data_IF_103042783968
#
_entry.id   IF_103042783968
#
_cell.length_a   1.000
_cell.length_b   1.000
_cell.length_c   1.000
_cell.angle_alpha   90.00
_cell.angle_beta   90.00
_cell.angle_gamma   90.00
#
_symmetry.space_group_name_H-M   'P 1'
#
loop_
_entity.id
_entity.type
_entity.pdbx_description
1 polymer ?
#
# COMPACT_ATOMS: atom_id res chain seq x y z
N UNK A 1 104.20 39.78 -44.19
CA UNK A 1 103.12 40.70 -44.31
C UNK A 1 101.99 39.50 -45.00
N UNK A 2 100.58 40.01 -45.40
CA UNK A 2 99.62 39.55 -46.47
C UNK A 2 98.90 38.49 -45.09
N UNK A 3 97.53 39.27 -45.05
CA UNK A 3 96.20 38.91 -44.64
C UNK A 3 95.72 37.66 -44.85
N UNK A 4 95.22 37.14 -43.73
CA UNK A 4 94.02 35.99 -43.54
C UNK A 4 92.67 36.71 -43.70
N UNK A 5 91.89 36.52 -44.38
CA UNK A 5 91.02 36.89 -44.89
C UNK A 5 89.96 35.86 -45.05
N UNK A 6 89.68 35.14 -43.81
CA UNK A 6 88.67 33.52 -43.80
C UNK A 6 86.95 34.58 -44.29
N UNK A 7 86.54 34.15 -45.62
CA UNK A 7 85.66 34.01 -46.39
C UNK A 7 83.84 33.42 -45.25
N UNK A 8 83.29 34.70 -45.18
CA UNK A 8 82.23 34.36 -44.21
C UNK A 8 80.92 33.57 -44.96
N UNK A 9 80.70 32.48 -44.01
CA UNK A 9 79.49 31.29 -44.32
C UNK A 9 78.62 31.70 -44.68
N UNK A 10 77.39 31.50 -45.31
CA UNK A 10 76.16 31.80 -46.06
C UNK A 10 75.14 31.94 -44.18
N UNK A 11 74.03 32.72 -44.02
CA UNK A 11 73.23 32.62 -43.34
C UNK A 11 72.57 31.20 -43.24
N UNK A 12 72.28 30.58 -42.29
CA UNK A 12 71.43 29.79 -42.18
C UNK A 12 70.41 30.06 -42.44
N UNK A 13 69.00 29.36 -43.04
CA UNK A 13 67.59 29.37 -43.66
C UNK A 13 66.89 29.58 -41.91
N UNK A 14 65.90 30.41 -41.90
CA UNK A 14 65.11 30.50 -40.88
C UNK A 14 64.48 29.06 -40.38
N UNK A 15 64.63 28.89 -39.16
CA UNK A 15 64.37 27.93 -38.34
C UNK A 15 62.57 27.40 -38.94
N UNK A 16 62.00 26.55 -39.08
CA UNK A 16 61.11 25.91 -39.24
C UNK A 16 60.16 26.26 -38.21
N UNK A 17 58.98 27.00 -38.00
CA UNK A 17 58.47 27.33 -36.86
C UNK A 17 57.80 25.64 -36.36
N UNK A 18 58.36 25.60 -34.80
CA UNK A 18 58.35 24.40 -33.93
C UNK A 18 56.49 24.44 -33.89
N UNK A 19 55.78 22.86 -34.84
CA UNK A 19 54.42 23.05 -34.21
C UNK A 19 53.98 23.18 -33.37
N UNK A 20 52.98 24.43 -32.61
CA UNK A 20 52.45 24.49 -31.81
C UNK A 20 52.12 23.25 -30.73
N UNK A 21 52.14 23.32 -29.32
CA UNK A 21 51.60 21.71 -28.76
C UNK A 21 50.04 21.91 -29.08
N UNK A 22 49.78 20.26 -30.31
CA UNK A 22 48.79 20.48 -30.49
C UNK A 22 47.42 20.48 -29.10
N UNK A 23 46.87 22.01 -29.72
CA UNK A 23 45.49 21.51 -28.66
C UNK A 23 45.40 20.39 -28.61
N UNK A 24 45.30 19.56 -26.80
CA UNK A 24 44.76 18.20 -26.66
C UNK A 24 43.08 18.47 -27.07
N UNK A 25 42.81 18.01 -27.54
CA UNK A 25 40.82 17.43 -28.24
C UNK A 25 40.37 17.31 -26.41
N UNK A 26 39.49 18.22 -26.57
CA UNK A 26 38.62 18.22 -24.86
C UNK A 26 38.23 16.65 -25.06
N UNK A 27 39.11 16.42 -23.84
CA UNK A 27 38.76 15.19 -23.50
C UNK A 27 37.13 13.96 -23.36
N UNK A 28 37.31 12.91 -24.34
CA UNK A 28 35.85 11.75 -23.84
C UNK A 28 35.95 11.92 -22.03
N UNK A 29 36.82 12.00 -21.68
CA UNK A 29 37.01 11.87 -19.86
C UNK A 29 36.03 12.07 -19.52
N UNK A 30 35.03 13.43 -19.98
CA UNK A 30 34.20 14.42 -19.15
C UNK A 30 33.08 13.63 -18.93
N UNK A 31 32.99 13.39 -20.96
CA UNK A 31 31.47 12.08 -20.81
C UNK A 31 31.33 11.27 -19.60
N UNK A 32 32.91 10.12 -19.96
CA UNK A 32 32.96 9.28 -19.15
C UNK A 32 32.72 9.55 -17.43
N UNK A 33 33.15 10.47 -16.95
CA UNK A 33 32.67 10.90 -15.58
C UNK A 33 31.71 11.10 -14.73
N UNK A 34 31.05 12.19 -15.83
CA UNK A 34 29.50 12.17 -15.31
C UNK A 34 28.58 10.91 -15.73
N UNK A 35 28.73 10.28 -16.78
CA UNK A 35 27.77 8.94 -16.78
C UNK A 35 28.09 8.21 -15.45
N UNK A 36 29.38 7.69 -15.47
CA UNK A 36 29.48 6.80 -13.70
C UNK A 36 28.83 7.91 -12.67
N UNK A 37 29.06 9.02 -12.32
CA UNK A 37 28.45 9.55 -11.06
C UNK A 37 26.60 9.74 -11.34
N UNK A 38 26.39 10.15 -12.50
CA UNK A 38 24.58 9.58 -12.78
C UNK A 38 24.45 8.22 -12.56
N UNK A 39 25.06 7.19 -12.81
CA UNK A 39 24.92 6.10 -12.48
C UNK A 39 25.21 5.77 -10.94
N UNK A 40 26.24 6.24 -10.36
CA UNK A 40 26.41 5.83 -9.09
C UNK A 40 25.34 6.79 -8.23
N UNK A 41 25.04 7.65 -8.55
CA UNK A 41 23.27 8.37 -7.65
C UNK A 41 22.14 7.69 -8.00
N UNK A 42 22.11 6.70 -9.62
CA UNK A 42 20.79 6.26 -9.79
C UNK A 42 20.57 5.01 -8.99
N UNK A 43 22.03 4.25 -8.52
CA UNK A 43 21.99 3.46 -7.94
C UNK A 43 22.08 3.77 -5.90
N UNK A 44 21.89 4.80 -5.66
CA UNK A 44 22.11 5.36 -4.33
C UNK A 44 20.55 5.86 -4.36
N UNK A 45 19.97 6.17 -4.68
CA UNK A 45 18.60 6.64 -5.14
C UNK A 45 17.83 5.36 -4.97
N UNK A 46 17.84 4.34 -5.73
CA UNK A 46 17.45 2.94 -5.41
C UNK A 46 17.67 2.34 -4.45
N UNK A 47 18.79 1.79 -4.03
CA UNK A 47 19.24 0.95 -2.56
C UNK A 47 18.07 2.36 -1.32
N UNK A 48 17.58 3.66 -1.26
CA UNK A 48 17.67 4.28 -0.48
C UNK A 48 16.23 4.12 -0.59
N UNK A 49 15.34 4.60 -1.87
CA UNK A 49 13.80 4.01 -2.33
C UNK A 49 13.07 2.39 -1.76
N UNK A 50 14.41 1.36 -2.28
CA UNK A 50 14.27 0.20 -1.88
C UNK A 50 14.02 0.30 0.13
N UNK A 51 14.82 0.94 0.62
CA UNK A 51 14.97 0.78 2.15
C UNK A 51 13.85 1.78 2.37
N UNK A 52 13.29 2.61 2.09
CA UNK A 52 11.83 3.24 2.52
C UNK A 52 11.00 2.40 2.50
N UNK A 53 10.63 1.80 1.14
CA UNK A 53 9.54 0.81 1.04
C UNK A 53 9.54 -0.17 2.02
N UNK A 54 10.64 -0.80 2.48
CA UNK A 54 11.03 -1.73 3.24
C UNK A 54 10.40 -1.03 4.98
N UNK A 55 10.49 -0.04 5.30
CA UNK A 55 10.33 1.14 6.45
C UNK A 55 8.78 1.25 6.51
N UNK A 56 8.54 1.67 5.25
CA UNK A 56 6.76 1.83 4.91
C UNK A 56 5.97 1.03 5.47
N UNK A 57 6.84 -0.65 5.01
CA UNK A 57 6.14 -1.74 5.25
C UNK A 57 5.91 -2.39 6.74
N UNK A 58 7.16 -1.97 7.44
CA UNK A 58 7.53 -2.77 8.56
C UNK A 58 7.19 -1.58 9.48
N UNK A 59 7.95 -0.64 9.35
CA UNK A 59 7.65 0.42 10.63
C UNK A 59 6.66 1.48 10.84
N UNK A 60 6.49 2.02 9.53
CA UNK A 60 5.28 2.99 9.38
C UNK A 60 3.94 2.38 8.96
N UNK A 61 3.76 1.02 8.53
CA UNK A 61 2.19 0.51 8.29
C UNK A 61 1.33 0.50 9.42
N UNK A 62 1.94 -0.50 10.71
CA UNK A 62 1.62 -0.76 11.84
C UNK A 62 1.22 0.47 12.60
N UNK A 63 2.12 1.79 12.39
CA UNK A 63 1.53 2.77 12.99
C UNK A 63 -0.11 3.35 12.45
N UNK A 64 0.23 3.61 10.81
CA UNK A 64 -0.91 3.83 10.26
C UNK A 64 -2.30 3.19 10.37
N UNK A 65 -1.80 1.40 10.49
CA UNK A 65 -2.97 0.94 10.92
C UNK A 65 -3.36 1.35 11.98
N UNK A 66 -2.98 1.81 12.92
CA UNK A 66 -3.00 1.97 14.47
C UNK A 66 -3.96 2.98 14.57
N UNK A 67 -3.62 4.04 14.20
CA UNK A 67 -3.96 5.71 13.69
C UNK A 67 -5.48 4.97 13.47
N UNK A 68 -5.32 4.76 12.15
CA UNK A 68 -6.30 4.48 11.31
C UNK A 68 -7.92 3.19 11.93
N UNK A 69 -7.30 2.65 12.69
CA UNK A 69 -8.61 1.90 13.64
C UNK A 69 -9.21 2.80 14.64
N UNK A 70 -7.83 3.25 15.36
CA UNK A 70 -8.81 4.28 16.49
C UNK A 70 -9.46 5.33 15.56
N UNK A 71 -9.28 6.08 14.57
CA UNK A 71 -10.43 6.77 13.76
C UNK A 71 -11.97 6.09 13.14
N UNK A 72 -11.58 4.94 13.05
CA UNK A 72 -12.99 3.67 12.97
C UNK A 72 -13.73 3.86 13.63
N UNK A 73 -12.70 3.89 14.65
CA UNK A 73 -13.60 2.92 15.87
C UNK A 73 -14.46 4.37 16.16
N UNK A 74 -13.51 5.55 16.08
CA UNK A 74 -14.41 6.42 16.77
C UNK A 74 -15.83 7.12 16.08
N UNK A 75 -15.10 6.62 14.29
CA UNK A 75 -16.40 7.00 13.40
C UNK A 75 -17.53 6.19 13.44
N UNK A 76 -17.49 4.60 13.51
CA UNK A 76 -17.98 3.68 13.65
C UNK A 76 -19.03 3.93 14.81
N UNK A 77 -18.12 4.43 16.19
CA UNK A 77 -18.96 4.53 17.53
C UNK A 77 -20.15 5.85 17.42
N UNK A 78 -20.09 6.94 16.55
CA UNK A 78 -20.79 7.59 16.45
C UNK A 78 -21.84 7.38 15.53
N UNK A 79 -21.52 6.95 14.90
CA UNK A 79 -22.36 6.18 13.69
C UNK A 79 -23.88 5.02 14.36
N UNK A 80 -22.98 4.40 15.03
CA UNK A 80 -23.87 3.58 15.70
C UNK A 80 -24.58 4.10 16.71
N UNK A 81 -24.05 5.55 17.32
CA UNK A 81 -25.11 6.04 18.53
C UNK A 81 -25.76 7.40 17.60
N UNK A 82 -25.66 7.64 16.79
CA UNK A 82 -26.90 8.45 15.70
C UNK A 82 -27.87 7.43 14.69
N UNK A 83 -27.51 5.99 14.98
CA UNK A 83 -28.70 5.23 14.26
C UNK A 83 -28.02 5.28 13.24
N UNK A 84 -27.46 5.99 12.31
CA UNK A 84 -27.05 6.09 10.58
C UNK A 84 -25.73 4.98 10.03
N UNK A 85 -25.35 3.73 11.29
CA UNK A 85 -24.65 2.89 11.00
C UNK A 85 -25.06 2.02 10.18
N UNK A 86 -23.78 1.10 8.72
CA UNK A 86 -24.55 0.66 7.69
C UNK A 86 -25.32 -0.56 8.39
N UNK A 87 -26.34 -1.05 7.92
CA UNK A 87 -27.39 -1.93 8.08
C UNK A 87 -27.31 -3.05 6.90
N UNK A 88 -26.78 -2.78 5.44
CA UNK A 88 -27.03 -4.19 4.42
C UNK A 88 -25.97 -3.34 3.48
N UNK A 89 -25.98 -3.29 2.30
CA UNK A 89 -25.03 -2.93 1.31
C UNK A 89 -25.19 -1.56 0.97
N UNK A 90 -26.61 -1.01 0.90
CA UNK A 90 -26.83 0.43 1.21
C UNK A 90 -26.99 0.94 2.27
N UNK A 91 -26.79 2.59 2.44
CA UNK A 91 -26.62 3.27 3.69
C UNK A 91 -25.74 4.03 3.74
N UNK A 92 -25.06 4.60 2.43
CA UNK A 92 -23.70 5.68 2.89
C UNK A 92 -23.95 6.46 3.96
N UNK A 93 -23.19 6.52 5.49
CA UNK A 93 -23.31 7.67 6.08
C UNK A 93 -21.92 8.17 5.71
N UNK A 94 -22.88 9.57 5.51
CA UNK A 94 -21.87 10.77 4.81
C UNK A 94 -21.91 12.11 6.24
N UNK A 95 -20.76 12.66 6.50
CA UNK A 95 -21.32 13.67 7.23
C UNK A 95 -20.89 15.08 6.74
N UNK A 96 -22.21 15.78 7.13
CA UNK A 96 -22.42 17.43 6.58
C UNK A 96 -22.89 18.32 8.04
N UNK A 97 -21.93 19.27 7.69
CA UNK A 97 -21.96 20.25 8.96
C UNK A 97 -21.71 19.77 10.31
N UNK A 98 -21.13 18.42 10.33
CA UNK A 98 -20.99 17.91 11.90
C UNK A 98 -22.00 16.91 12.09
N UNK A 99 -22.70 16.40 11.25
CA UNK A 99 -24.12 15.71 11.50
C UNK A 99 -23.75 14.88 10.41
N UNK A 100 -23.67 13.35 10.43
CA UNK A 100 -23.98 12.28 10.32
C UNK A 100 -25.57 12.09 9.47
N UNK A 101 -25.62 11.89 7.64
CA UNK A 101 -26.42 11.97 7.00
C UNK A 101 -26.38 10.60 6.30
N UNK A 102 -27.41 9.97 6.33
CA UNK A 102 -27.86 8.08 5.72
C UNK A 102 -28.21 8.42 4.60
N UNK A 103 -27.84 8.12 3.27
CA UNK A 103 -27.81 7.84 2.24
C UNK A 103 -28.28 6.39 1.84
N UNK A 104 -29.43 6.24 1.88
CA UNK A 104 -30.29 4.60 1.84
C UNK A 104 -30.13 4.42 0.46
N UNK A 105 -30.01 5.02 -0.95
CA UNK A 105 -29.94 4.80 -2.00
C UNK A 105 -28.64 4.36 -2.53
N UNK A 106 -27.51 5.22 -1.79
CA UNK A 106 -26.09 4.29 -1.78
C UNK A 106 -25.64 3.69 -1.42
N UNK A 107 -24.89 3.04 -2.33
CA UNK A 107 -23.55 1.90 -1.51
C UNK A 107 -22.82 2.31 -0.36
N UNK A 108 -22.60 1.21 0.57
CA UNK A 108 -21.69 2.09 1.25
C UNK A 108 -20.12 2.00 0.69
N UNK A 109 -19.49 3.54 0.84
CA UNK A 109 -18.46 3.22 0.13
C UNK A 109 -17.03 2.72 0.64
N UNK A 110 -16.20 2.59 0.09
CA UNK A 110 -15.00 1.68 0.27
C UNK A 110 -13.95 2.62 1.49
N UNK A 111 -14.10 1.69 2.38
CA UNK A 111 -13.33 2.04 3.61
C UNK A 111 -13.71 2.71 4.87
N UNK A 112 -15.09 2.88 4.60
CA UNK A 112 -16.13 3.40 5.94
C UNK A 112 -16.41 1.98 6.53
N UNK A 113 -16.44 2.54 7.76
CA UNK A 113 -16.76 1.67 8.76
C UNK A 113 -18.22 0.37 8.74
N UNK A 114 -18.18 -0.77 8.59
CA UNK A 114 -18.99 -1.69 8.75
C UNK A 114 -19.72 -2.30 10.25
N UNK A 115 -18.13 -2.75 10.63
CA UNK A 115 -18.92 -3.63 11.77
C UNK A 115 -17.35 -3.54 12.44
N UNK A 116 -17.84 -3.56 14.18
CA UNK A 116 -16.83 -4.31 14.91
C UNK A 116 -16.16 -5.66 15.04
N UNK A 117 -15.20 -6.17 14.91
CA UNK A 117 -14.75 -7.46 14.99
C UNK A 117 -14.08 -7.75 16.19
N UNK A 118 -14.99 -8.77 16.71
CA UNK A 118 -13.88 -9.50 17.94
C UNK A 118 -13.51 -11.15 18.27
N UNK A 119 -12.37 -11.49 17.89
CA UNK A 119 -12.07 -12.46 18.56
C UNK A 119 -11.24 -12.87 19.69
N UNK A 120 -11.63 -13.27 20.94
CA UNK A 120 -11.22 -13.50 22.40
C UNK A 120 -9.95 -14.25 22.36
N UNK A 121 -9.42 -15.60 21.38
CA UNK A 121 -9.13 -16.40 21.71
C UNK A 121 -7.10 -16.28 21.28
N UNK A 122 -7.37 -14.93 20.14
CA UNK A 122 -6.80 -14.47 19.88
C UNK A 122 -6.45 -13.25 20.09
N UNK A 123 -7.14 -12.16 21.21
CA UNK A 123 -6.81 -11.03 21.58
C UNK A 123 -7.37 -9.96 20.76
N UNK A 124 -7.86 -10.02 19.11
CA UNK A 124 -8.25 -9.20 17.79
C UNK A 124 -9.40 -8.75 18.73
N UNK A 125 -9.23 -7.37 18.21
CA UNK A 125 -10.63 -6.22 18.11
C UNK A 125 -10.33 -5.39 17.40
N UNK A 126 -11.12 -5.21 16.30
CA UNK A 126 -10.65 -4.59 15.06
C UNK A 126 -11.52 -3.78 14.30
N UNK A 127 -11.93 -2.90 13.62
CA UNK A 127 -13.09 -2.27 12.84
C UNK A 127 -12.64 -2.89 11.62
N UNK A 128 -13.96 -3.41 11.10
CA UNK A 128 -14.13 -4.08 9.83
C UNK A 128 -14.93 -3.04 8.89
N UNK A 129 -13.69 -2.22 7.77
CA UNK A 129 -14.26 -1.70 6.59
C UNK A 129 -15.07 -2.23 5.50
N UNK A 130 -15.96 -1.47 5.04
CA UNK A 130 -16.07 -2.21 3.52
C UNK A 130 -15.24 -1.99 2.28
N UNK A 131 -15.10 -3.25 1.76
CA UNK A 131 -14.46 -3.40 0.16
C UNK A 131 -13.20 -3.99 1.07
N UNK A 132 -12.51 -4.68 0.27
CA UNK A 132 -11.51 -5.87 0.18
C UNK A 132 -10.03 -5.58 -0.73
N UNK A 133 -10.20 -4.31 -1.07
CA UNK A 133 -9.32 -3.59 -1.84
C UNK A 133 -7.68 -3.69 -0.89
N UNK A 134 -6.67 -3.63 -2.25
CA UNK A 134 -5.44 -3.50 -1.41
C UNK A 134 -5.16 -2.00 -0.35
N UNK A 135 -5.83 -0.82 -0.65
CA UNK A 135 -6.02 0.41 -0.09
C UNK A 135 -6.84 0.10 0.85
N UNK A 136 -7.87 -0.56 1.60
CA UNK A 136 -8.91 -0.40 1.74
C UNK A 136 -8.16 -1.54 3.31
N UNK A 137 -7.50 -2.84 2.76
CA UNK A 137 -6.88 -3.63 3.87
C UNK A 137 -5.80 -3.33 4.53
N UNK A 138 -5.36 -2.41 3.80
CA UNK A 138 -3.94 -1.05 4.61
C UNK A 138 -4.28 -0.67 5.93
N UNK A 139 -5.43 -0.59 6.44
CA UNK A 139 -6.44 0.32 7.42
C UNK A 139 -7.32 -0.88 8.62
N UNK A 140 -6.55 -2.31 7.92
CA UNK A 140 -7.28 -3.26 9.05
C UNK A 140 -8.12 -4.11 8.63
N UNK A 141 -9.06 -5.18 8.66
CA UNK A 141 -10.07 -6.38 8.14
C UNK A 141 -11.03 -5.18 7.20
N UNK A 142 -11.21 -5.63 6.11
CA UNK A 142 -12.34 -5.86 5.14
C UNK A 142 -13.20 -6.45 4.53
N UNK A 143 -14.90 -6.06 4.58
CA UNK A 143 -15.80 -6.93 4.21
C UNK A 143 -15.97 -6.82 2.96
N UNK A 144 -16.64 -8.02 2.05
CA UNK A 144 -16.46 -7.95 0.65
C UNK A 144 -18.01 -7.46 0.23
N UNK A 145 -17.96 -6.72 -0.95
CA UNK A 145 -19.07 -5.90 -0.82
C UNK A 145 -20.53 -6.26 -1.58
N UNK A 146 -20.25 -7.93 -1.65
CA UNK A 146 -21.27 -8.77 -2.46
C UNK A 146 -21.99 -9.63 -1.46
N UNK A 147 -21.23 -9.25 -0.42
CA UNK A 147 -21.94 -10.29 0.88
C UNK A 147 -22.79 -9.90 2.12
N UNK A 148 -23.46 -10.54 2.48
CA UNK A 148 -24.46 -9.98 3.67
C UNK A 148 -23.58 -9.17 4.59
N UNK A 149 -24.24 -8.34 5.56
CA UNK A 149 -23.87 -7.90 6.53
C UNK A 149 -23.16 -9.06 8.11
N UNK A 150 -22.69 -9.20 8.86
CA UNK A 150 -22.61 -10.25 10.48
C UNK A 150 -24.02 -10.17 10.75
N UNK A 151 -24.58 -11.38 10.98
CA UNK A 151 -25.86 -11.93 11.45
C UNK A 151 -26.86 -11.90 10.33
N UNK A 152 -26.33 -11.63 9.75
CA UNK A 152 -27.45 -11.54 8.32
C UNK A 152 -27.37 -13.19 7.28
N UNK A 153 -28.43 -13.88 6.87
CA UNK A 153 -28.69 -14.69 6.23
C UNK A 153 -27.74 -14.61 4.83
N UNK A 154 -26.78 -15.99 4.77
CA UNK A 154 -26.22 -15.84 3.41
C UNK A 154 -24.38 -15.71 4.17
N UNK A 155 -23.41 -16.16 3.16
CA UNK A 155 -21.97 -16.00 3.62
C UNK A 155 -21.55 -14.79 3.97
N UNK A 156 -21.11 -14.06 4.77
CA UNK A 156 -20.20 -12.87 5.16
C UNK A 156 -18.98 -13.07 4.87
N UNK A 157 -18.00 -12.55 4.33
CA UNK A 157 -16.88 -12.58 3.64
C UNK A 157 -15.86 -11.80 4.08
N UNK A 158 -14.79 -11.81 5.42
CA UNK A 158 -14.10 -10.97 5.50
C UNK A 158 -12.40 -11.43 5.09
N UNK A 159 -11.79 -10.27 4.78
CA UNK A 159 -10.70 -10.04 4.42
C UNK A 159 -9.28 -9.70 5.27
N UNK A 160 -8.14 -9.89 5.34
CA UNK A 160 -7.39 -9.27 5.97
C UNK A 160 -5.84 -9.53 5.95
N UNK A 161 -5.28 -8.69 5.99
CA UNK A 161 -3.63 -8.72 5.36
C UNK A 161 -2.87 -9.84 7.26
N UNK A 162 -2.04 -11.04 6.38
CA UNK A 162 -1.58 -11.74 7.16
C UNK A 162 -0.29 -11.05 7.57
N UNK A 163 0.99 -9.94 7.29
CA UNK A 163 1.70 -9.31 7.74
C UNK A 163 2.01 -8.04 7.85
N UNK A 164 1.54 -7.49 6.71
CA UNK A 164 1.96 -5.86 6.74
C UNK A 164 0.80 -5.37 6.98
N UNK A 165 0.60 -3.72 7.90
CA UNK A 165 0.05 -2.92 8.04
C UNK A 165 -0.26 -3.48 9.08
N UNK A 166 0.37 -3.86 10.57
CA UNK A 166 -0.48 -4.21 11.50
C UNK A 166 -0.90 -6.50 11.29
N UNK A 167 -0.90 -6.96 10.33
CA UNK A 167 -1.14 -8.14 9.88
C UNK A 167 -1.88 -8.60 11.20
N UNK A 168 -3.71 -7.94 11.27
CA UNK A 168 -4.65 -8.22 11.53
C UNK A 168 -4.86 -10.09 11.79
N UNK A 169 -4.87 -10.48 10.28
CA UNK A 169 -4.87 -11.78 10.57
C UNK A 169 -4.17 -12.81 10.36
N UNK A 170 -3.16 -12.39 10.78
CA UNK A 170 -1.55 -13.29 11.33
C UNK A 170 -1.83 -14.61 12.17
N UNK A 171 -2.72 -14.83 12.54
CA UNK A 171 -2.88 -15.72 13.59
C UNK A 171 -4.41 -16.34 13.24
N UNK A 172 -5.23 -16.26 12.36
CA UNK A 172 -6.32 -16.92 11.82
C UNK A 172 -6.26 -18.47 11.77
N UNK A 173 -5.27 -18.62 11.13
CA UNK A 173 -5.33 -19.68 11.26
C UNK A 173 -4.37 -21.10 12.51
N UNK A 174 -4.71 -20.48 13.35
CA UNK A 174 -4.13 -21.14 14.75
C UNK A 174 -5.71 -21.09 15.49
N UNK A 175 -6.68 -20.84 14.91
CA UNK A 175 -7.97 -21.10 15.42
C UNK A 175 -8.92 -22.41 15.11
N UNK A 176 -9.24 -22.38 15.92
CA UNK A 176 -10.07 -23.92 16.70
C UNK A 176 -11.58 -24.07 16.48
N UNK A 177 -11.58 -25.28 15.84
CA UNK A 177 -13.29 -25.53 15.59
C UNK A 177 -13.79 -24.82 17.49
N UNK A 178 -14.95 -24.02 17.40
CA UNK A 178 -15.76 -23.69 18.68
C UNK A 178 -15.52 -22.32 19.03
N UNK A 179 -14.17 -21.43 18.72
CA UNK A 179 -13.61 -20.27 18.46
C UNK A 179 -14.77 -20.08 18.52
N UNK A 180 -15.07 -18.06 19.23
CA UNK A 180 -16.12 -17.71 18.88
C UNK A 180 -15.24 -16.44 18.52
N UNK A 181 -16.43 -16.15 17.52
CA UNK A 181 -15.95 -14.49 16.73
C UNK A 181 -17.36 -13.62 16.91
N UNK A 182 -17.08 -12.63 17.51
CA UNK A 182 -18.28 -12.15 17.68
C UNK A 182 -18.22 -10.58 16.40
N UNK A 183 -19.64 -10.50 16.11
CA UNK A 183 -19.59 -8.89 15.40
C UNK A 183 -20.43 -7.97 15.82
N UNK A 184 -20.18 -6.72 16.00
CA UNK A 184 -21.22 -5.15 16.61
C UNK A 184 -21.50 -4.47 15.32
N UNK A 185 -22.86 -5.02 14.66
CA UNK A 185 -23.17 -3.85 13.46
C UNK A 185 -23.89 -2.73 14.48
N UNK A 186 -24.89 -2.01 12.84
CA UNK A 186 -25.85 -0.86 13.54
C UNK A 186 -27.04 -1.58 13.82
N UNK A 187 -27.28 -3.13 13.33
CA UNK A 187 -28.37 -4.19 13.95
C UNK A 187 -28.26 -4.80 15.32
N UNK A 188 -27.30 -4.75 15.60
CA UNK A 188 -27.12 -5.43 16.53
C UNK A 188 -25.51 -6.58 16.87
N UNK A 189 -25.50 -7.80 18.06
CA UNK A 189 -24.40 -8.24 17.98
C UNK A 189 -24.68 -9.65 17.69
N UNK A 190 -23.23 -10.23 16.60
CA UNK A 190 -23.84 -11.42 16.29
C UNK A 190 -22.45 -12.28 16.79
N UNK A 191 -23.25 -13.85 16.94
CA UNK A 191 -21.99 -14.41 17.33
C UNK A 191 -21.89 -15.89 16.09
N UNK A 192 -20.55 -15.79 15.90
CA UNK A 192 -20.36 -17.14 15.15
C UNK A 192 -19.48 -17.70 16.01
N UNK A 193 -18.83 -19.30 15.58
CA UNK A 193 -18.48 -20.15 16.24
C UNK A 193 -18.16 -21.06 14.98
N UNK A 194 -16.33 -20.81 15.00
CA UNK A 194 -15.68 -21.56 14.17
C UNK A 194 -15.52 -23.35 13.55
N UNK A 195 -16.12 -23.39 12.54
CA UNK A 195 -16.76 -24.58 12.12
C UNK A 195 -14.95 -25.88 11.85
N UNK A 196 -14.37 -24.80 10.94
CA UNK A 196 -13.08 -25.52 10.57
C UNK A 196 -12.10 -24.08 9.67
N UNK A 197 -10.72 -24.59 9.03
CA UNK A 197 -9.74 -24.20 8.11
C UNK A 197 -9.68 -24.61 6.87
N UNK A 198 -9.88 -24.11 5.74
CA UNK A 198 -10.11 -24.52 3.99
C UNK A 198 -8.46 -23.75 3.94
N UNK A 199 -7.80 -24.70 3.17
CA UNK A 199 -6.97 -24.32 1.99
C UNK A 199 -7.37 -24.85 0.51
N UNK A 200 -6.28 -24.15 -0.45
CA UNK A 200 -6.26 -24.52 -2.13
C UNK A 200 -6.95 -26.14 -1.88
N UNK A 201 -7.14 -26.33 -2.97
CA UNK A 201 -7.99 -27.61 -3.01
C UNK A 201 -9.04 -28.28 -2.24
N UNK A 202 -9.69 -27.55 -0.68
CA UNK A 202 -10.89 -28.10 0.14
C UNK A 202 -11.81 -27.65 -0.91
N UNK A 203 -12.87 -28.78 -0.67
CA UNK A 203 -14.97 -28.29 -0.90
C UNK A 203 -14.60 -27.28 -0.23
N UNK A 204 -15.57 -26.28 -1.08
CA UNK A 204 -16.30 -25.05 -0.44
C UNK A 204 -17.89 -25.93 0.53
N UNK A 205 -17.88 -25.25 1.46
CA UNK A 205 -19.21 -25.64 2.32
C UNK A 205 -20.60 -26.08 1.44
N UNK A 206 -20.97 -26.65 1.46
CA UNK A 206 -22.60 -27.20 0.57
C UNK A 206 -23.11 -25.84 0.68
N UNK A 207 -23.75 -25.03 -0.35
CA UNK A 207 -24.44 -23.79 0.02
C UNK A 207 -26.15 -24.46 -0.08
N UNK A 208 -25.86 -23.42 1.21
CA UNK A 208 -27.07 -23.29 2.28
C UNK A 208 -27.75 -21.91 1.71
N UNK A 209 -28.93 -22.15 1.17
CA UNK A 209 -29.92 -20.67 0.90
C UNK A 209 -30.16 -19.76 2.49
N UNK A 210 -30.64 -20.35 3.19
CA UNK A 210 -30.92 -19.98 4.75
C UNK A 210 -29.93 -20.27 6.14
N UNK A 211 -28.68 -20.97 5.57
CA UNK A 211 -27.24 -20.95 6.75
C UNK A 211 -26.80 -18.94 6.59
N UNK A 212 -26.66 -18.84 8.06
CA UNK A 212 -26.06 -17.76 7.99
C UNK A 212 -24.26 -18.58 8.21
N UNK A 213 -23.42 -18.22 7.48
CA UNK A 213 -21.64 -18.45 7.28
C UNK A 213 -20.84 -17.53 7.63
N UNK A 214 -19.65 -17.17 8.13
CA UNK A 214 -18.81 -16.25 8.02
C UNK A 214 -17.53 -16.91 7.53
N UNK A 215 -16.75 -16.52 6.64
CA UNK A 215 -15.19 -16.73 5.78
C UNK A 215 -14.54 -15.67 6.38
N UNK A 216 -13.63 -15.94 6.76
CA UNK A 216 -12.72 -15.18 7.07
C UNK A 216 -11.21 -15.72 6.60
N UNK A 217 -10.76 -14.71 5.68
CA UNK A 217 -9.48 -14.85 4.68
C UNK A 217 -8.70 -14.08 4.50
N UNK A 218 -7.20 -14.94 4.47
CA UNK A 218 -5.97 -14.22 4.50
C UNK A 218 -5.00 -14.94 3.61
N UNK A 219 -3.60 -14.70 3.09
CA UNK A 219 -2.45 -14.83 2.65
C UNK A 219 -2.27 -16.14 3.58
N UNK A 220 -1.80 -17.39 2.95
CA UNK A 220 -1.32 -18.76 3.20
C UNK A 220 0.51 -18.61 2.85
N UNK A 221 1.15 -19.52 3.33
CA UNK A 221 2.58 -19.51 3.49
C UNK A 221 3.78 -18.76 4.06
N UNK A 222 4.59 -18.18 3.48
CA UNK A 222 5.75 -17.22 4.31
C UNK A 222 5.06 -15.94 4.28
N UNK A 223 5.06 -15.38 5.54
CA UNK A 223 4.82 -13.30 5.73
C UNK A 223 5.86 -13.31 5.16
N UNK A 224 4.50 -12.19 4.23
CA UNK A 224 5.33 -11.39 3.46
C UNK A 224 5.29 -12.04 1.65
N UNK A 225 5.36 -13.14 1.51
CA UNK A 225 5.33 -13.77 0.33
C UNK A 225 4.02 -15.09 0.30
N UNK A 226 3.27 -15.33 0.50
CA UNK A 226 2.24 -15.98 0.50
C UNK A 226 2.38 -16.25 -0.79
N UNK A 227 1.67 -17.86 -1.27
CA UNK A 227 1.58 -18.46 -2.38
C UNK A 227 0.27 -18.96 -2.12
N UNK A 228 -0.71 -18.81 -1.24
CA UNK A 228 -2.23 -19.38 -1.14
C UNK A 228 -2.70 -18.60 -0.40
N UNK A 229 -4.33 -18.60 -0.30
CA UNK A 229 -5.54 -17.76 0.53
C UNK A 229 -5.67 -19.38 1.64
N UNK A 230 -5.56 -18.76 2.80
CA UNK A 230 -6.37 -19.42 3.58
C UNK A 230 -7.51 -19.28 4.52
N UNK A 231 -8.67 -19.90 4.14
CA UNK A 231 -10.32 -19.47 4.59
C UNK A 231 -10.47 -20.09 6.09
N UNK A 232 -11.29 -19.21 7.27
CA UNK A 232 -11.32 -19.90 8.15
C UNK A 232 -13.03 -19.69 7.97
N UNK A 233 -13.86 -20.92 8.25
CA UNK A 233 -15.26 -20.51 8.33
C UNK A 233 -15.79 -20.84 9.45
N UNK A 234 -16.90 -20.35 9.83
CA UNK A 234 -17.65 -20.36 10.55
C UNK A 234 -18.59 -20.23 10.83
N UNK A 235 -20.15 -20.80 11.73
CA UNK A 235 -21.19 -20.89 11.52
C UNK A 235 -21.66 -19.62 12.59
N UNK A 236 -23.16 -19.06 12.23
CA UNK A 236 -24.03 -18.17 13.10
C UNK A 236 -24.70 -18.97 14.37
N UNK A 237 -24.17 -18.65 15.50
CA UNK A 237 -24.92 -19.41 16.66
C UNK A 237 -25.85 -18.07 17.31
N UNK A 238 -25.67 -17.00 17.22
CA UNK A 238 -27.19 -16.64 17.59
C UNK A 238 -27.94 -16.14 16.45
N UNK A 239 -29.47 -15.55 17.02
CA UNK A 239 -30.28 -15.40 15.84
C UNK A 239 -29.75 -14.02 14.98
N UNK A 240 -30.60 -14.82 13.78
CA UNK A 240 -30.63 -14.16 12.26
C UNK A 240 -30.90 -13.07 12.34
N UNK A 241 -30.24 -11.73 11.61
CA UNK A 241 -30.82 -10.51 11.61
C UNK A 241 -31.39 -10.31 10.25
N UNK A 242 -32.22 -8.80 10.65
CA UNK A 242 -32.84 -8.80 9.00
C UNK A 242 -31.64 -8.74 8.08
N UNK A 243 -31.90 -9.25 6.85
CA UNK A 243 -31.00 -8.75 5.78
C UNK A 243 -32.16 -8.06 4.82
N UNK A 244 -31.51 -7.35 4.33
CA UNK A 244 -32.02 -6.62 3.19
C UNK A 244 -30.80 -6.88 2.06
N UNK A 245 -31.87 -7.26 0.75
CA UNK A 245 -30.97 -8.12 -0.50
C UNK A 245 -30.20 -6.89 -1.44
N UNK A 246 -29.40 -6.28 -0.90
CA UNK A 246 -28.56 -5.10 -1.68
C UNK A 246 -28.43 -5.07 -3.44
N UNK A 247 -27.77 -4.22 -4.05
CA UNK A 247 -27.92 -4.19 -5.61
C UNK A 247 -26.67 -4.99 -5.51
N UNK A 248 -25.35 -5.02 -4.95
CA UNK A 248 -24.19 -5.36 -5.03
C UNK A 248 -23.81 -6.44 -5.33
N UNK A 249 -23.66 -7.12 -6.80
CA UNK A 249 -23.24 -8.72 -7.12
C UNK A 249 -22.05 -8.89 -7.50
N UNK A 250 -21.84 -10.52 -7.52
CA UNK A 250 -20.41 -10.43 -8.06
C UNK A 250 -19.94 -9.52 -8.96
N UNK A 251 -20.76 -9.27 -10.12
CA UNK A 251 -19.74 -8.89 -11.09
C UNK A 251 -19.84 -7.35 -10.73
N UNK A 252 -20.71 -6.79 -9.56
CA UNK A 252 -20.21 -5.58 -9.30
C UNK A 252 -19.00 -5.06 -8.57
N UNK A 253 -18.51 -6.11 -8.20
CA UNK A 253 -16.96 -6.37 -7.78
C UNK A 253 -16.21 -5.50 -8.78
N UNK A 254 -14.48 -5.18 -8.26
CA UNK A 254 -13.62 -4.54 -9.19
C UNK A 254 -12.61 -5.84 -8.60
N UNK A 255 -11.69 -5.99 -10.00
CA UNK A 255 -10.80 -7.04 -9.86
C UNK A 255 -9.98 -6.62 -8.62
N UNK A 256 -9.41 -5.36 -8.32
CA UNK A 256 -8.66 -5.91 -6.87
C UNK A 256 -9.34 -6.19 -5.80
N UNK A 257 -11.01 -6.44 -5.63
CA UNK A 257 -11.73 -6.97 -4.20
C UNK A 257 -11.13 -8.89 -4.46
N UNK A 258 -10.99 -9.11 -5.38
CA UNK A 258 -10.37 -10.44 -5.33
C UNK A 258 -9.33 -10.89 -4.23
N UNK A 259 -9.37 -12.12 -3.56
CA UNK A 259 -8.16 -12.65 -3.04
C UNK A 259 -6.86 -12.48 -3.52
N UNK A 260 -6.23 -11.98 -2.72
CA UNK A 260 -4.79 -11.73 -3.47
C UNK A 260 -4.25 -10.75 -4.80
N UNK A 261 -5.09 -10.10 -4.55
CA UNK A 261 -5.36 -9.14 -5.89
C UNK A 261 -4.44 -7.91 -5.87
N UNK A 262 -4.02 -7.04 -6.50
CA UNK A 262 -3.25 -5.83 -6.59
C UNK A 262 -4.05 -4.77 -6.43
N UNK A 263 -4.12 -3.31 -6.41
CA UNK A 263 -4.86 -2.30 -6.74
C UNK A 263 -4.78 -1.81 -7.67
N UNK A 264 -5.08 -2.03 -8.92
CA UNK A 264 -4.68 -0.73 -10.21
C UNK A 264 -4.88 0.56 -9.92
N UNK A 265 -6.41 1.15 -9.09
CA UNK A 265 -6.03 2.60 -9.13
C UNK A 265 -4.83 2.88 -8.37
N UNK A 266 -4.00 2.70 -8.12
CA UNK A 266 -3.11 3.27 -7.52
C UNK A 266 -1.88 3.47 -8.71
N UNK A 267 -1.81 3.15 -10.18
CA UNK A 267 -0.80 3.18 -11.37
C UNK A 267 -0.75 4.50 -11.66
N UNK A 268 -1.87 5.45 -11.71
CA UNK A 268 -2.26 7.06 -11.90
C UNK A 268 -1.57 7.62 -10.60
N UNK A 269 -1.81 7.79 -9.77
CA UNK A 269 -1.09 8.36 -8.22
C UNK A 269 0.44 8.31 -8.69
N UNK A 270 1.08 6.73 -8.68
CA UNK A 270 2.24 6.38 -8.66
C UNK A 270 3.28 7.08 -9.70
N UNK A 271 2.24 6.96 -10.81
CA UNK A 271 3.04 7.89 -11.99
C UNK A 271 3.48 9.27 -11.72
N UNK A 272 2.55 10.08 -11.33
CA UNK A 272 2.54 11.49 -11.11
C UNK A 272 3.43 11.77 -9.36
N UNK A 273 3.55 10.76 -8.43
CA UNK A 273 4.67 10.61 -7.85
C UNK A 273 5.73 10.27 -8.18
N UNK A 274 6.15 9.60 -8.36
CA UNK A 274 7.39 9.14 -9.15
C UNK A 274 7.91 10.20 -9.96
N UNK A 275 6.98 11.13 -11.09
CA UNK A 275 7.43 12.06 -11.58
C UNK A 275 8.06 12.97 -10.94
N UNK A 276 7.01 13.88 -9.92
CA UNK A 276 7.39 14.70 -8.23
C UNK A 276 8.68 14.37 -7.98
N UNK A 277 9.19 12.81 -7.47
CA UNK A 277 9.84 11.98 -6.78
C UNK A 277 11.33 12.54 -7.92
N UNK A 278 11.36 12.28 -9.33
CA UNK A 278 12.16 12.55 -10.33
C UNK A 278 12.76 13.87 -10.21
N UNK A 279 11.86 14.73 -10.54
CA UNK A 279 11.92 16.24 -10.36
C UNK A 279 12.92 16.78 -9.50
N UNK A 280 12.58 16.51 -7.69
CA UNK A 280 12.68 16.63 -6.86
C UNK A 280 14.38 16.13 -7.10
N UNK A 281 14.63 15.08 -7.69
CA UNK A 281 16.08 14.54 -7.70
C UNK A 281 17.01 15.31 -8.39
N UNK A 282 16.30 15.69 -9.12
CA UNK A 282 17.41 16.71 -10.63
C UNK A 282 17.70 18.07 -9.66
N UNK A 283 16.24 18.23 -9.11
CA UNK A 283 16.65 19.85 -8.25
C UNK A 283 17.57 19.47 -7.21
N UNK A 284 17.61 18.49 -6.42
CA UNK A 284 18.72 18.01 -5.57
C UNK A 284 19.61 18.13 -5.80
N UNK A 285 20.16 17.85 -6.93
CA UNK A 285 21.56 17.69 -7.64
C UNK A 285 21.64 19.01 -8.22
N UNK A 286 20.65 19.53 -8.86
CA UNK A 286 21.18 21.14 -9.42
C UNK A 286 21.45 21.97 -8.05
N UNK A 287 20.94 21.86 -6.85
CA UNK A 287 20.87 22.96 -5.66
C UNK A 287 22.48 22.37 -5.05
N UNK A 288 22.24 21.08 -5.09
CA UNK A 288 23.93 20.72 -4.37
C UNK A 288 25.47 21.19 -5.34
N UNK A 289 25.00 21.71 -6.56
CA UNK A 289 26.18 22.06 -7.38
C UNK A 289 26.26 23.75 -7.03
N UNK A 290 25.51 23.94 -6.85
CA UNK A 290 25.50 25.41 -6.48
C UNK A 290 24.96 26.20 -5.31
N UNK A 291 24.85 25.89 -4.35
CA UNK A 291 24.65 26.28 -3.09
C UNK A 291 25.26 25.50 -1.73
N UNK A 292 26.00 24.23 -2.39
CA UNK A 292 27.11 23.66 -1.70
C UNK A 292 26.09 22.13 -0.60
N UNK A 293 26.84 21.01 -0.10
CA UNK A 293 26.50 19.92 0.01
C UNK A 293 25.42 20.34 1.54
N UNK A 294 25.64 20.93 2.59
CA UNK A 294 25.00 20.83 3.90
C UNK A 294 23.76 21.40 3.83
N UNK A 295 23.42 22.88 2.99
CA UNK A 295 22.05 23.35 3.26
C UNK A 295 20.94 22.55 2.08
N UNK A 296 21.74 22.07 1.08
CA UNK A 296 20.66 21.01 0.06
C UNK A 296 20.50 20.06 0.78
N UNK A 297 21.02 19.40 1.90
CA UNK A 297 20.66 18.28 2.78
C UNK A 297 19.43 18.47 3.49
N UNK A 298 19.39 20.02 4.06
CA UNK A 298 18.48 20.34 5.46
C UNK A 298 17.14 20.37 4.74
N UNK A 299 16.98 21.08 3.37
CA UNK A 299 15.88 20.99 2.83
C UNK A 299 15.44 20.18 1.91
N UNK A 300 15.93 19.39 1.19
CA UNK A 300 16.01 18.91 0.40
C UNK A 300 15.34 17.40 1.26
N UNK A 301 15.86 16.85 1.91
CA UNK A 301 15.87 15.45 2.65
C UNK A 301 14.15 15.35 3.17
N UNK A 302 13.99 16.12 4.11
CA UNK A 302 12.53 16.17 4.52
C UNK A 302 11.44 15.75 3.68
N UNK A 303 11.70 16.69 2.28
CA UNK A 303 10.91 16.45 0.84
C UNK A 303 10.46 14.76 0.20
N UNK A 304 11.91 14.86 0.18
CA UNK A 304 11.97 14.49 -0.79
C UNK A 304 12.27 12.33 0.29
N UNK A 305 12.16 12.43 1.24
CA UNK A 305 11.70 11.58 2.45
C UNK A 305 10.12 11.13 2.02
N UNK A 306 9.20 12.77 3.05
CA UNK A 306 7.92 12.32 2.51
C UNK A 306 7.44 11.87 1.17
N UNK A 307 8.07 12.34 -0.22
CA UNK A 307 7.25 11.96 -1.86
C UNK A 307 7.82 10.77 -1.51
N UNK A 308 9.18 10.22 -1.07
CA UNK A 308 9.68 8.72 -0.83
C UNK A 308 8.56 7.71 -0.25
N UNK A 309 7.77 8.11 0.60
CA UNK A 309 6.91 7.31 1.77
C UNK A 309 5.44 7.20 0.81
N UNK A 310 5.44 8.41 0.29
CA UNK A 310 4.01 8.70 -0.53
C UNK A 310 4.05 6.99 -1.77
N UNK A 311 5.37 7.02 -2.32
CA UNK A 311 6.00 6.73 -3.66
C UNK A 311 5.71 4.96 -2.92
N UNK A 312 6.31 5.03 -1.71
CA UNK A 312 6.28 3.59 -1.44
C UNK A 312 4.78 2.90 -1.20
N UNK A 313 4.19 3.60 -0.25
CA UNK A 313 2.87 3.31 -0.02
C UNK A 313 2.03 3.25 -1.08
N UNK A 314 2.07 3.78 -2.65
CA UNK A 314 1.33 3.47 -3.08
C UNK A 314 2.01 2.31 -4.12
N UNK A 315 2.93 1.68 -3.88
CA UNK A 315 3.97 0.94 -4.43
C UNK A 315 3.06 -0.39 -3.35
N UNK A 316 3.31 -0.39 -2.18
CA UNK A 316 2.47 -1.29 -1.60
C UNK A 316 1.01 -1.73 -1.72
N UNK A 317 0.17 -0.29 -2.21
CA UNK A 317 -1.24 -0.68 -3.11
C UNK A 317 -1.35 -1.87 -4.19
N UNK A 318 -0.12 -1.86 -4.56
CA UNK A 318 -0.36 -2.53 -6.13
C UNK A 318 0.15 -4.19 -5.62
N UNK A 319 0.83 -4.58 -4.20
CA UNK A 319 1.16 -5.55 -3.75
C UNK A 319 -0.33 -6.91 -3.43
N UNK A 320 -0.64 -7.93 -3.68
CA UNK A 320 -1.50 -8.56 -2.94
C UNK A 320 -2.45 -8.37 -1.59
N UNK A 321 -3.01 -7.86 -1.98
CA UNK A 321 -4.56 -7.44 -0.83
C UNK A 321 -4.60 -7.92 0.57
N UNK A 322 -3.95 -9.01 0.68
CA UNK A 322 -3.31 -9.90 1.78
C UNK A 322 -1.81 -10.19 2.34
N UNK A 323 -1.40 -9.49 1.76
CA UNK A 323 0.09 -9.44 2.46
C UNK A 323 0.31 -8.34 3.38
#
# INVERSE_FOLDING_TARGET
MTQLAQRPAPPAPPAAPTPAPGAAAPGSGGRALLISRAAASATTVLAVMLFVFVAEMVLVGPIKHTRNQAVLYQEFRSQVAEAVAPTGQLGAATKKDGVWVLDDKKPVPLGAPVTLMAIPSLGLKEIVSQGTTSRVLMSGPGHRRDSPLPGQVGTVVVMGRQATYGGPFRKIDTLEPGDEIAFLTGQGKSLYKVTGIRREGDPAPAADATAARLTLMTGDGTPYLPSDVVRVDAALVSEKLPSVTGPVTVAGLSKGESPMAGDKSALLPLLLWSQLLLLLAVLLAWVRAVWGRWQSWMVCVPILGFVGFQVAGLVAQLLPNLI
#
